data_IF_127537218969
#
_entry.id   IF_127537218969
#
_cell.length_a   1.000
_cell.length_b   1.000
_cell.length_c   1.000
_cell.angle_alpha   90.00
_cell.angle_beta   90.00
_cell.angle_gamma   90.00
#
_symmetry.space_group_name_H-M   'P 1'
#
loop_
_entity.id
_entity.type
_entity.pdbx_description
1 polymer ?
#
# COMPACT_ATOMS: atom_id res chain seq x y z
N UNK A 1 -5.37 -10.18 15.34
CA UNK A 1 -6.16 -10.24 14.21
C UNK A 1 -5.55 -9.43 13.58
N UNK A 2 -5.40 -9.55 12.44
CA UNK A 2 -4.83 -8.60 11.19
C UNK A 2 -6.40 -8.11 10.43
N UNK A 3 -6.57 -6.72 10.57
CA UNK A 3 -7.51 -6.16 9.96
C UNK A 3 -7.31 -5.47 8.34
N UNK A 4 -7.75 -6.11 7.60
CA UNK A 4 -7.35 -6.09 6.14
C UNK A 4 -8.19 -4.86 5.55
N UNK A 5 -7.60 -3.71 5.65
CA UNK A 5 -8.03 -2.47 4.93
C UNK A 5 -8.04 -2.47 3.49
N UNK A 6 -8.73 -1.16 3.06
CA UNK A 6 -8.80 -1.11 1.48
C UNK A 6 -8.57 0.75 1.26
N UNK A 7 -8.14 0.73 0.04
CA UNK A 7 -7.30 1.82 -0.43
C UNK A 7 -7.08 2.03 -1.52
N UNK A 8 -6.39 3.31 -1.90
CA UNK A 8 -5.86 3.30 -3.63
C UNK A 8 -4.62 3.83 -3.68
N UNK A 9 -3.79 3.65 -4.05
CA UNK A 9 -2.30 4.26 -4.58
C UNK A 9 -2.69 5.86 -4.41
N UNK A 10 -2.07 6.50 -3.78
CA UNK A 10 -2.23 8.19 -4.01
C UNK A 10 -0.94 8.33 -5.11
N UNK A 11 0.50 7.92 -4.62
CA UNK A 11 1.62 8.18 -5.61
C UNK A 11 2.46 6.76 -5.15
N UNK A 12 3.53 6.26 -6.11
CA UNK A 12 4.22 5.26 -5.87
C UNK A 12 5.59 6.09 -6.70
N UNK A 13 6.37 5.75 -6.23
CA UNK A 13 8.04 6.16 -6.72
C UNK A 13 9.39 4.66 -6.67
N UNK A 14 9.53 4.15 -7.99
CA UNK A 14 9.90 2.98 -7.83
C UNK A 14 11.15 3.30 -7.71
N UNK A 15 11.52 4.17 -8.10
CA UNK A 15 12.95 5.34 -7.96
C UNK A 15 13.34 5.28 -6.98
N UNK A 16 12.64 5.43 -5.88
CA UNK A 16 12.81 6.26 -4.39
C UNK A 16 12.63 5.21 -3.51
N UNK A 17 11.72 3.75 -4.17
CA UNK A 17 11.52 2.61 -3.36
C UNK A 17 10.22 3.02 -2.13
N UNK A 18 9.47 3.97 -2.38
CA UNK A 18 8.22 3.72 -1.63
C UNK A 18 7.09 4.57 -1.80
N UNK A 19 6.24 4.61 -1.51
CA UNK A 19 4.60 5.29 -1.83
C UNK A 19 4.12 5.82 -0.83
N UNK A 20 2.83 6.19 -1.35
CA UNK A 20 1.70 6.40 0.05
C UNK A 20 0.36 6.11 -0.67
N UNK A 21 -0.42 5.38 0.00
CA UNK A 21 -1.57 4.54 0.10
C UNK A 21 -2.98 5.77 0.38
N UNK A 22 -3.91 6.52 -0.11
CA UNK A 22 -5.05 7.09 0.51
C UNK A 22 -5.71 5.91 0.92
N UNK A 23 -5.87 5.96 2.14
CA UNK A 23 -7.05 4.95 2.52
C UNK A 23 -8.60 5.12 2.28
N UNK A 24 -9.90 4.16 2.17
CA UNK A 24 -10.81 4.52 1.85
C UNK A 24 -11.88 4.59 3.17
N UNK A 25 -11.36 4.61 4.54
CA UNK A 25 -11.68 4.96 5.50
C UNK A 25 -11.53 6.88 5.89
N UNK A 26 -11.02 6.94 5.03
CA UNK A 26 -10.67 8.64 5.46
C UNK A 26 -9.44 9.35 6.32
N UNK A 27 -8.51 8.18 7.17
CA UNK A 27 -7.65 8.51 7.57
C UNK A 27 -6.87 9.16 6.89
N UNK A 28 -5.25 9.11 8.15
CA UNK A 28 -4.35 9.17 7.05
C UNK A 28 -3.78 8.08 6.44
N UNK A 29 -3.27 9.07 5.42
CA UNK A 29 -1.75 7.85 4.33
C UNK A 29 -1.23 6.68 5.05
N UNK A 30 -1.58 6.03 4.71
CA UNK A 30 -0.36 4.68 4.61
C UNK A 30 0.86 4.41 3.78
N UNK A 31 2.06 4.65 4.14
CA UNK A 31 3.11 4.30 3.80
C UNK A 31 3.34 3.19 3.41
N UNK A 32 3.86 2.56 2.10
CA UNK A 32 4.28 1.32 1.31
C UNK A 32 6.13 1.53 0.65
N UNK A 33 6.26 0.37 1.37
CA UNK A 33 7.51 0.83 1.26
C UNK A 33 8.07 -0.63 -0.53
N UNK A 34 8.86 -0.49 -0.75
CA UNK A 34 8.86 -1.09 -2.19
C UNK A 34 9.14 -2.71 -1.81
N UNK A 35 9.78 -3.25 -0.87
CA UNK A 35 9.97 -4.47 -0.26
C UNK A 35 8.49 -4.96 -0.18
N UNK A 36 7.35 -4.55 0.25
CA UNK A 36 5.64 -4.74 0.38
C UNK A 36 5.77 -5.03 -0.84
N UNK A 37 5.72 -4.12 -1.97
CA UNK A 37 5.27 -4.24 -3.35
C UNK A 37 5.81 -5.77 -3.83
N UNK A 38 7.00 -5.70 -3.54
CA UNK A 38 7.71 -7.31 -4.07
C UNK A 38 7.15 -8.01 -3.67
N UNK A 39 7.18 -8.33 -2.41
CA UNK A 39 6.77 -9.47 -1.52
C UNK A 39 5.10 -9.90 -1.95
N UNK A 40 4.08 -8.71 -2.28
CA UNK A 40 3.15 -8.92 -3.28
C UNK A 40 3.09 -9.36 -4.76
N UNK A 41 4.33 -9.41 -5.18
CA UNK A 41 4.57 -10.65 -6.36
C UNK A 41 3.88 -8.95 -7.26
N UNK A 42 4.15 -7.66 -6.82
CA UNK A 42 3.59 -6.43 -7.93
C UNK A 42 4.98 -5.92 -8.29
N UNK A 43 4.92 -5.49 -9.70
CA UNK A 43 5.80 -4.65 -10.16
C UNK A 43 5.98 -3.30 -9.91
N UNK A 44 5.00 -2.72 -9.96
CA UNK A 44 4.86 -1.27 -9.52
C UNK A 44 3.61 -0.74 -9.10
N UNK A 45 2.89 -0.03 -8.86
CA UNK A 45 2.13 -0.12 -8.53
C UNK A 45 1.37 2.27 -9.11
N UNK A 46 0.73 1.96 -9.94
CA UNK A 46 -0.06 2.63 -10.44
C UNK A 46 -1.25 3.72 -9.38
N UNK A 47 -0.92 5.12 -9.69
CA UNK A 47 -1.66 6.34 -8.57
C UNK A 47 -3.67 5.80 -9.30
N UNK A 48 -3.67 5.44 -8.34
CA UNK A 48 -5.22 4.91 -8.37
C UNK A 48 -5.65 3.33 -8.11
N UNK A 49 -4.51 2.82 -8.02
CA UNK A 49 -4.78 1.53 -8.03
C UNK A 49 -5.28 0.99 -6.51
N UNK A 50 -6.73 0.07 -7.40
CA UNK A 50 -7.26 0.03 -5.76
C UNK A 50 -6.49 -1.43 -5.14
N UNK A 51 -6.09 -1.62 -4.14
CA UNK A 51 -5.68 -2.84 -3.48
C UNK A 51 -5.87 -2.88 -1.77
N UNK A 52 -5.99 -4.14 -1.32
CA UNK A 52 -6.14 -4.42 0.52
C UNK A 52 -5.09 -4.31 0.57
N UNK A 53 -4.95 -4.17 2.17
CA UNK A 53 -3.76 -4.26 2.46
C UNK A 53 -3.77 -4.68 4.14
N UNK A 54 -2.79 -4.67 5.10
CA UNK A 54 -2.60 -4.54 6.73
C UNK A 54 -1.66 -3.66 6.82
N UNK A 55 -2.14 -3.07 8.31
CA UNK A 55 -1.61 -1.68 8.66
C UNK A 55 -0.24 -3.10 9.77
N UNK A 56 1.08 -2.11 9.96
CA UNK A 56 1.91 -2.51 10.91
C UNK A 56 2.54 -1.25 11.07
N UNK A 57 2.83 -1.17 12.44
CA UNK A 57 3.26 -0.06 12.89
C UNK A 57 5.11 -0.18 12.83
N UNK A 58 5.46 0.74 12.24
CA UNK A 58 6.79 0.85 11.82
C UNK A 58 7.15 2.43 12.50
N UNK A 59 8.53 2.37 12.29
CA UNK A 59 9.72 3.31 12.90
C UNK A 59 9.06 4.75 12.12
N UNK A 60 8.49 4.49 10.91
CA UNK A 60 7.67 6.02 10.35
C UNK A 60 6.51 6.20 10.14
N UNK A 61 5.22 5.63 11.38
CA UNK A 61 4.14 5.32 11.34
C UNK A 61 3.78 4.50 10.49
N UNK A 62 2.50 4.05 10.67
CA UNK A 62 1.80 2.96 10.22
C UNK A 62 2.28 2.82 8.55
N UNK A 63 2.43 1.79 8.18
CA UNK A 63 3.04 1.17 6.83
C UNK A 63 2.02 -0.08 6.76
N UNK A 64 1.97 0.23 5.39
CA UNK A 64 1.03 -1.19 4.53
C UNK A 64 1.60 -2.33 4.04
N UNK A 65 1.19 -3.10 4.56
CA UNK A 65 2.05 -4.58 4.12
C UNK A 65 0.80 -6.05 3.59
N UNK A 66 1.39 -6.99 3.24
CA UNK A 66 0.71 -8.47 2.92
C UNK A 66 -0.74 -7.52 1.72
N UNK A 67 0.11 -6.58 0.93
CA UNK A 67 -0.88 -6.00 -0.04
C UNK A 67 -1.47 -7.39 -1.06
N UNK A 68 -2.69 -6.80 -1.20
CA UNK A 68 -3.62 -7.33 -2.52
C UNK A 68 -4.02 -6.49 -3.27
N UNK A 69 -3.41 -7.19 -4.42
CA UNK A 69 -4.57 -6.13 -5.66
C UNK A 69 -5.92 -6.36 -5.79
N UNK A 70 -6.57 -5.36 -6.11
CA UNK A 70 -8.60 -5.45 -6.30
C UNK A 70 -8.56 -5.35 -7.73
N UNK A 71 -7.64 -4.89 -8.65
CA UNK A 71 -7.90 -4.65 -9.71
C UNK A 71 -7.83 -5.58 -10.64
N UNK A 72 -9.11 -6.00 -10.93
CA UNK A 72 -9.14 -7.32 -11.83
C UNK A 72 -8.78 -7.04 -13.53
N UNK A 73 -7.96 -7.63 -13.48
CA UNK A 73 -7.47 -7.59 -15.06
C UNK A 73 -7.34 -8.02 -16.60
#
# INVERSE_FOLDING_TARGET
MSTKLEGKIKWYKSKKGYGFIERQDGEKDCFVHASAVKAAGMRYLEEGHPLSFDLEDGPKGPSAVNLVSKKEG
#
